data_IF_472460207646
#
_entry.id   IF_472460207646
#
_cell.length_a   1.000
_cell.length_b   1.000
_cell.length_c   1.000
_cell.angle_alpha   90.00
_cell.angle_beta   90.00
_cell.angle_gamma   90.00
#
_symmetry.space_group_name_H-M   'P 1'
#
loop_
_entity.id
_entity.type
_entity.pdbx_description
1 polymer ?
#
# COMPACT_ATOMS: atom_id res chain seq x y z
N UNK A 1 32.19 -1.39 0.56
CA UNK A 1 32.91 -0.69 -0.02
C UNK A 1 33.16 0.56 0.74
N UNK A 2 34.57 0.89 0.13
CA UNK A 2 34.73 1.98 0.98
C UNK A 2 34.52 3.22 0.29
N UNK A 3 33.72 3.70 0.45
CA UNK A 3 33.01 5.34 -0.33
C UNK A 3 33.55 5.53 -1.24
N UNK A 4 33.37 5.58 -2.22
CA UNK A 4 34.07 6.87 -3.50
C UNK A 4 33.23 8.12 -3.09
N UNK A 5 34.39 9.27 -3.22
CA UNK A 5 33.96 10.24 -2.49
C UNK A 5 33.08 11.00 -3.62
N UNK A 6 31.91 11.21 -3.00
CA UNK A 6 30.79 11.61 -4.10
C UNK A 6 30.11 13.35 -3.44
N UNK A 7 30.04 13.94 -4.18
CA UNK A 7 29.51 15.34 -3.57
C UNK A 7 28.59 16.20 -4.00
N UNK A 8 27.28 16.73 -3.39
CA UNK A 8 26.19 17.17 -4.45
C UNK A 8 26.30 19.07 -3.94
N UNK A 9 26.30 20.05 -4.90
CA UNK A 9 26.56 21.45 -4.00
C UNK A 9 25.38 21.60 -4.84
N UNK A 10 24.46 22.19 -4.19
CA UNK A 10 23.66 23.54 -4.49
C UNK A 10 24.22 24.40 -4.45
N UNK A 11 23.57 25.74 -5.20
CA UNK A 11 23.80 26.74 -5.89
C UNK A 11 22.17 27.89 -5.96
N UNK A 12 21.95 28.54 -5.38
CA UNK A 12 20.73 29.70 -5.19
C UNK A 12 21.35 30.84 -5.75
N UNK A 13 20.96 31.24 -6.78
CA UNK A 13 21.27 32.90 -7.70
C UNK A 13 19.98 33.57 -7.92
N UNK A 14 19.57 34.44 -6.98
CA UNK A 14 19.05 35.39 -7.02
C UNK A 14 18.99 36.54 -8.08
N UNK A 15 18.60 36.38 -9.71
CA UNK A 15 18.64 37.73 -10.64
C UNK A 15 17.55 38.81 -10.29
N UNK A 16 17.55 39.76 -11.37
CA UNK A 16 16.74 41.00 -11.02
C UNK A 16 15.16 40.14 -11.68
N UNK A 17 15.43 39.37 -12.48
CA UNK A 17 13.75 38.52 -13.02
C UNK A 17 13.55 37.09 -12.74
N UNK A 18 14.86 36.38 -12.94
CA UNK A 18 14.60 35.23 -12.43
C UNK A 18 15.64 34.41 -11.88
N UNK A 19 15.44 33.80 -10.48
CA UNK A 19 15.85 33.23 -9.81
C UNK A 19 16.79 31.96 -10.50
N UNK A 20 17.88 31.47 -10.12
CA UNK A 20 18.32 29.71 -10.91
C UNK A 20 19.04 29.54 -9.67
N UNK A 21 18.53 28.36 -9.93
CA UNK A 21 18.79 27.16 -8.79
C UNK A 21 19.46 25.83 -9.58
N UNK A 22 20.95 25.80 -9.35
CA UNK A 22 22.02 24.52 -10.07
C UNK A 22 22.46 23.82 -8.67
N UNK A 23 22.22 22.53 -9.43
CA UNK A 23 23.17 21.37 -8.42
C UNK A 23 24.04 20.60 -9.27
N UNK A 24 24.90 20.71 -8.80
CA UNK A 24 26.19 19.99 -9.67
C UNK A 24 26.81 18.69 -8.81
N UNK A 25 26.62 17.57 -9.33
CA UNK A 25 26.81 16.32 -9.13
C UNK A 25 28.09 15.71 -9.19
N UNK A 26 29.19 15.73 -8.56
CA UNK A 26 30.27 15.04 -7.93
C UNK A 26 30.26 13.87 -8.03
N UNK A 27 31.11 12.83 -8.99
CA UNK A 27 31.49 11.45 -8.82
C UNK A 27 33.18 11.34 -9.32
N UNK A 28 34.05 10.12 -9.05
CA UNK A 28 35.44 10.36 -9.70
C UNK A 28 35.30 10.36 -11.02
N UNK A 29 34.18 9.84 -11.74
CA UNK A 29 34.11 9.64 -13.44
C UNK A 29 34.02 11.29 -14.13
N UNK A 30 33.51 12.13 -12.98
CA UNK A 30 33.00 13.85 -13.77
C UNK A 30 32.28 14.62 -13.18
N UNK A 31 31.47 15.82 -13.77
CA UNK A 31 31.34 16.50 -12.67
C UNK A 31 29.54 16.54 -13.83
N UNK A 32 28.17 16.52 -13.44
CA UNK A 32 27.20 16.72 -14.08
C UNK A 32 26.46 18.19 -12.80
N UNK A 33 26.03 18.60 -14.01
CA UNK A 33 24.87 20.02 -13.73
C UNK A 33 23.20 19.79 -14.31
N UNK A 34 22.72 20.41 -13.18
CA UNK A 34 21.26 20.44 -13.63
C UNK A 34 21.12 21.58 -13.19
N UNK A 35 20.25 22.73 -14.20
CA UNK A 35 19.79 23.91 -13.95
C UNK A 35 18.14 23.91 -13.80
N UNK A 36 17.89 24.52 -12.61
CA UNK A 36 16.10 25.22 -12.86
C UNK A 36 16.16 26.36 -12.55
N UNK A 37 15.37 27.67 -13.50
CA UNK A 37 14.65 28.55 -12.96
C UNK A 37 13.29 28.92 -12.96
N UNK A 38 13.24 29.77 -12.14
CA UNK A 38 12.02 30.72 -11.49
C UNK A 38 11.75 31.68 -11.62
N UNK A 39 10.66 32.53 -11.49
CA UNK A 39 10.64 34.25 -11.51
C UNK A 39 10.99 34.63 -9.79
N UNK A 40 11.50 35.66 -9.93
CA UNK A 40 12.31 35.66 -8.83
C UNK A 40 11.41 36.72 -7.90
N UNK A 41 10.27 36.76 -8.25
CA UNK A 41 9.16 37.68 -6.97
C UNK A 41 8.47 36.29 -6.38
N UNK A 42 8.84 35.12 -6.90
CA UNK A 42 7.86 34.21 -5.84
C UNK A 42 9.18 33.66 -4.71
N UNK A 43 10.03 34.73 -4.81
CA UNK A 43 10.51 34.61 -3.40
C UNK A 43 9.84 35.92 -2.34
N UNK A 44 9.48 36.34 -2.80
CA UNK A 44 8.61 37.34 -2.20
C UNK A 44 7.49 37.19 -1.92
N UNK A 45 6.78 36.12 -1.91
CA UNK A 45 5.60 35.05 -1.63
C UNK A 45 5.44 34.78 -0.35
N UNK A 46 4.38 34.15 0.28
CA UNK A 46 4.63 33.68 1.67
C UNK A 46 5.52 33.10 2.22
N UNK A 47 5.81 32.65 3.20
CA UNK A 47 6.77 31.71 3.66
C UNK A 47 6.41 30.32 3.38
N UNK A 48 5.63 29.63 3.37
CA UNK A 48 5.43 28.52 2.61
C UNK A 48 5.13 28.20 1.55
N UNK A 49 4.62 29.34 0.23
CA UNK A 49 4.57 29.13 -0.81
C UNK A 49 6.70 28.95 -1.87
N UNK A 50 7.04 30.14 -0.77
CA UNK A 50 8.82 29.95 -0.97
C UNK A 50 9.01 28.72 -0.79
N UNK A 51 9.23 28.10 0.22
CA UNK A 51 9.66 26.88 0.73
C UNK A 51 9.13 25.67 -0.32
N UNK A 52 8.10 26.13 -0.93
CA UNK A 52 7.30 24.62 -2.19
C UNK A 52 8.31 24.99 -3.43
N UNK A 53 8.30 26.63 -4.03
CA UNK A 53 9.04 26.72 -5.13
C UNK A 53 10.21 26.32 -4.89
N UNK A 54 11.28 26.81 -3.66
CA UNK A 54 12.62 26.73 -3.49
C UNK A 54 12.65 24.91 -4.08
N UNK A 55 11.74 23.95 -2.76
CA UNK A 55 12.24 22.80 -3.02
C UNK A 55 12.11 22.24 -4.16
N UNK A 56 10.87 22.29 -5.24
CA UNK A 56 10.76 21.75 -6.38
C UNK A 56 11.80 22.07 -6.99
N UNK A 57 11.98 23.39 -7.01
CA UNK A 57 13.37 23.68 -8.12
C UNK A 57 14.50 23.62 -7.72
N UNK A 58 14.55 22.64 -6.63
CA UNK A 58 15.95 22.10 -6.13
C UNK A 58 16.27 20.78 -6.48
N UNK A 59 15.06 19.94 -6.33
CA UNK A 59 14.46 18.75 -6.36
C UNK A 59 14.95 18.46 -8.34
N UNK A 60 13.97 19.57 -8.81
CA UNK A 60 14.19 19.50 -10.53
C UNK A 60 15.96 19.74 -10.99
N UNK A 61 16.47 20.73 -10.68
CA UNK A 61 17.88 20.92 -10.35
C UNK A 61 18.95 19.41 -10.62
N UNK A 62 18.32 18.89 -9.27
CA UNK A 62 19.26 17.51 -9.00
C UNK A 62 18.88 16.41 -9.86
N UNK A 63 17.63 16.43 -10.09
CA UNK A 63 16.74 15.59 -11.41
C UNK A 63 17.47 15.16 -12.43
N UNK A 64 17.52 16.54 -13.16
CA UNK A 64 18.68 17.04 -14.42
C UNK A 64 20.06 17.11 -14.50
N UNK A 65 20.60 16.93 -13.17
CA UNK A 65 22.38 16.30 -12.88
C UNK A 65 22.15 14.88 -12.58
N UNK A 66 21.05 14.27 -11.95
CA UNK A 66 21.05 12.84 -12.01
C UNK A 66 20.50 12.11 -13.17
N UNK A 67 19.56 12.76 -14.01
CA UNK A 67 19.82 11.96 -15.34
C UNK A 67 20.67 12.13 -15.99
N UNK A 68 21.52 13.27 -16.13
CA UNK A 68 22.87 13.20 -17.14
C UNK A 68 24.01 12.69 -16.35
N UNK A 69 24.14 11.88 -15.71
CA UNK A 69 25.00 10.69 -14.60
C UNK A 69 24.89 9.23 -15.20
N UNK A 70 23.19 9.09 -14.91
CA UNK A 70 22.58 8.08 -15.02
C UNK A 70 22.32 7.83 -16.01
N UNK A 71 22.45 8.78 -17.77
CA UNK A 71 22.81 8.29 -19.06
C UNK A 71 21.01 7.87 -19.49
N UNK A 72 19.73 7.89 -18.40
CA UNK A 72 18.32 7.94 -18.08
C UNK A 72 17.72 8.05 -17.46
N UNK A 73 16.46 8.45 -18.10
CA UNK A 73 15.16 9.42 -17.43
C UNK A 73 14.65 8.07 -16.84
N UNK A 74 13.96 8.01 -15.19
CA UNK A 74 13.49 7.17 -14.45
C UNK A 74 11.91 6.95 -15.04
N UNK A 75 11.12 6.43 -14.41
CA UNK A 75 9.87 6.16 -15.05
C UNK A 75 8.98 7.03 -14.93
N UNK A 76 9.36 7.86 -13.00
CA UNK A 76 8.19 8.48 -12.01
C UNK A 76 9.04 9.98 -12.21
N UNK A 77 9.86 10.27 -13.21
CA UNK A 77 10.83 11.19 -13.41
C UNK A 77 11.19 11.74 -11.71
N UNK A 78 11.46 13.36 -11.91
CA UNK A 78 11.91 14.00 -10.68
C UNK A 78 10.64 13.43 -9.06
N UNK A 79 9.52 13.07 -9.46
CA UNK A 79 8.57 12.51 -8.37
C UNK A 79 8.91 11.55 -7.56
N UNK A 80 9.41 12.29 -6.44
CA UNK A 80 9.87 11.16 -5.51
C UNK A 80 9.20 10.55 -4.24
N UNK A 81 7.59 10.94 -4.39
CA UNK A 81 6.88 11.10 -3.36
C UNK A 81 6.54 9.15 -3.10
N UNK A 82 5.85 8.99 -1.71
CA UNK A 82 5.38 7.54 -1.86
C UNK A 82 4.03 7.24 -2.35
N UNK A 83 3.30 8.18 -2.48
CA UNK A 83 1.82 8.61 -2.96
C UNK A 83 1.19 9.49 -4.15
N UNK A 84 2.15 9.37 -5.52
CA UNK A 84 2.17 9.54 -6.60
C UNK A 84 0.89 10.46 -6.86
N UNK A 85 -0.15 9.75 -6.25
CA UNK A 85 -1.20 9.93 -7.13
C UNK A 85 -2.00 11.42 -6.61
N UNK A 86 -2.04 11.73 -5.26
CA UNK A 86 -2.21 12.99 -4.55
C UNK A 86 -1.59 14.04 -5.74
N UNK A 87 -0.96 14.63 -6.54
CA UNK A 87 -0.96 15.56 -7.28
C UNK A 87 -1.91 15.60 -8.55
N UNK A 88 -2.17 14.14 -9.28
CA UNK A 88 -3.38 14.30 -10.09
C UNK A 88 -4.73 14.57 -9.53
N UNK A 89 -4.78 13.57 -8.30
CA UNK A 89 -6.26 14.07 -7.38
C UNK A 89 -6.58 15.60 -6.80
N UNK A 90 -5.53 16.31 -6.27
CA UNK A 90 -5.29 17.67 -6.13
C UNK A 90 -6.19 18.46 -7.68
N UNK A 91 -5.20 18.11 -8.16
CA UNK A 91 -5.10 18.69 -9.59
C UNK A 91 -6.86 18.81 -10.27
N UNK A 92 -7.25 17.59 -10.54
CA UNK A 92 -8.57 16.94 -10.72
C UNK A 92 -9.86 18.05 -9.89
N UNK A 93 -9.77 17.66 -8.82
CA UNK A 93 -10.81 18.21 -7.36
C UNK A 93 -10.30 19.63 -7.70
N UNK A 94 -9.15 20.36 -8.30
CA UNK A 94 -9.61 21.88 -8.62
C UNK A 94 -9.89 22.24 -9.89
N UNK A 95 -10.74 21.22 -10.55
CA UNK A 95 -11.08 21.50 -11.79
C UNK A 95 -10.42 20.96 -13.53
N UNK A 96 -9.25 20.63 -13.18
CA UNK A 96 -8.20 19.93 -14.49
C UNK A 96 -9.18 18.81 -14.73
N UNK A 97 -8.99 19.07 -16.19
CA UNK A 97 -9.35 17.54 -16.98
C UNK A 97 -8.37 16.72 -16.64
N UNK A 98 -8.21 15.25 -16.94
CA UNK A 98 -7.56 14.11 -16.55
C UNK A 98 -6.14 14.13 -17.95
N UNK A 99 -6.83 15.02 -19.23
CA UNK A 99 -5.53 15.36 -19.50
C UNK A 99 -4.75 16.33 -19.54
N UNK A 100 -5.14 17.12 -18.80
CA UNK A 100 -4.47 18.42 -17.85
C UNK A 100 -3.65 18.09 -16.62
N UNK A 101 -4.44 17.04 -16.10
CA UNK A 101 -3.35 16.73 -15.05
C UNK A 101 -2.13 15.85 -15.65
N UNK A 102 -2.39 14.89 -16.46
CA UNK A 102 -1.46 14.09 -17.10
C UNK A 102 -0.33 14.88 -17.75
N UNK A 103 -0.82 15.97 -18.49
CA UNK A 103 0.33 16.75 -18.87
C UNK A 103 1.32 17.31 -17.58
N UNK A 104 0.64 17.75 -16.74
CA UNK A 104 1.39 18.58 -15.77
C UNK A 104 2.39 17.91 -15.17
N UNK A 105 2.08 16.34 -14.78
CA UNK A 105 3.02 15.19 -14.47
C UNK A 105 3.98 15.22 -15.46
N UNK A 106 3.68 15.29 -16.55
CA UNK A 106 5.16 14.97 -17.73
C UNK A 106 6.00 16.06 -17.86
N UNK A 107 5.25 16.98 -17.81
CA UNK A 107 6.00 18.57 -17.95
C UNK A 107 6.72 19.27 -16.70
N UNK A 108 6.16 19.40 -15.18
CA UNK A 108 6.69 19.74 -14.40
C UNK A 108 7.76 18.91 -13.80
N UNK A 109 7.43 17.27 -13.76
CA UNK A 109 7.66 16.13 -13.12
C UNK A 109 8.53 15.62 -14.01
N UNK A 110 8.44 15.38 -15.04
CA UNK A 110 9.53 14.47 -16.24
C UNK A 110 8.99 12.90 -16.18
N UNK A 111 7.56 13.03 -15.60
CA UNK A 111 7.18 11.57 -15.28
C UNK A 111 6.62 11.03 -16.61
N UNK A 112 7.00 9.51 -16.90
CA UNK A 112 7.05 8.89 -18.52
C UNK A 112 5.05 9.02 -18.58
N UNK A 113 5.13 9.04 -19.72
CA UNK A 113 3.34 8.95 -20.33
C UNK A 113 2.42 7.99 -20.13
N UNK A 114 3.16 7.14 -19.70
CA UNK A 114 2.97 5.78 -19.06
C UNK A 114 2.23 5.72 -17.59
N UNK A 115 3.20 6.09 -16.99
CA UNK A 115 3.08 6.32 -15.16
C UNK A 115 2.35 7.69 -15.35
N UNK A 116 2.06 8.89 -15.71
CA UNK A 116 1.44 9.72 -16.16
C UNK A 116 0.27 9.16 -15.98
N UNK A 117 -0.72 8.77 -17.56
CA UNK A 117 -1.50 8.16 -17.34
C UNK A 117 -2.16 7.34 -16.10
N UNK A 118 -1.08 6.19 -15.52
CA UNK A 118 -1.45 5.59 -14.47
C UNK A 118 -1.97 6.11 -13.02
N UNK A 119 -1.33 7.05 -13.28
CA UNK A 119 -1.51 7.93 -11.90
C UNK A 119 -2.47 8.69 -12.06
N UNK A 120 -3.29 9.54 -13.37
CA UNK A 120 -4.09 10.00 -13.25
C UNK A 120 -5.91 8.69 -13.61
N UNK A 121 -5.42 7.74 -13.78
CA UNK A 121 -6.31 7.14 -13.78
C UNK A 121 -6.94 6.45 -12.47
N UNK A 122 -5.75 6.20 -11.61
CA UNK A 122 -6.18 6.32 -10.04
C UNK A 122 -6.37 7.04 -9.20
N UNK A 123 -6.11 8.33 -10.32
CA UNK A 123 -6.26 9.63 -9.48
C UNK A 123 -8.32 9.89 -9.54
N UNK A 124 -8.80 9.52 -11.02
CA UNK A 124 -10.05 9.88 -11.08
C UNK A 124 -10.76 8.63 -10.11
N UNK A 125 -10.34 6.99 -9.38
CA UNK A 125 -10.80 6.62 -8.66
C UNK A 125 -10.94 7.21 -7.43
N UNK A 126 -9.96 7.89 -6.88
CA UNK A 126 -9.80 8.61 -5.38
C UNK A 126 -11.55 9.40 -5.64
N UNK A 127 -10.64 10.64 -6.94
CA UNK A 127 -12.37 11.44 -6.71
C UNK A 127 -13.13 10.93 -6.51
N UNK A 128 -13.72 9.87 -7.28
CA UNK A 128 -14.63 9.14 -7.55
C UNK A 128 -15.51 8.62 -5.93
N UNK A 129 -14.36 7.99 -5.38
CA UNK A 129 -14.53 7.57 -3.84
C UNK A 129 -14.77 8.58 -2.63
N UNK A 130 -13.77 9.95 -3.07
CA UNK A 130 -14.04 11.08 -1.99
C UNK A 130 -15.43 11.43 -2.08
N UNK A 131 -15.88 11.94 -3.09
CA UNK A 131 -17.47 12.05 -3.60
C UNK A 131 -18.30 11.11 -2.89
N UNK A 132 -18.00 9.95 -2.67
CA UNK A 132 -19.20 8.99 -2.44
C UNK A 132 -18.93 8.80 -0.66
N UNK A 133 -17.97 9.04 -0.05
CA UNK A 133 -17.65 8.77 1.65
C UNK A 133 -18.60 10.61 2.05
N UNK A 134 -19.42 10.17 3.17
CA UNK A 134 -20.04 11.05 4.50
C UNK A 134 -19.55 11.36 5.20
N UNK A 135 -19.90 12.50 5.79
CA UNK A 135 -19.18 13.05 6.79
C UNK A 135 -19.92 12.09 7.95
N UNK A 136 -19.00 11.42 9.18
CA UNK A 136 -19.25 10.63 10.25
C UNK A 136 -19.04 9.50 9.63
N UNK A 137 -18.28 8.91 8.57
CA UNK A 137 -17.86 7.94 8.16
C UNK A 137 -16.29 7.49 8.21
N UNK A 138 -15.81 6.36 8.90
CA UNK A 138 -14.73 5.81 9.03
C UNK A 138 -14.30 4.62 8.47
N UNK A 139 -13.08 4.60 8.24
CA UNK A 139 -12.82 2.92 7.85
C UNK A 139 -12.12 2.07 9.29
N UNK A 140 -12.55 0.75 9.35
CA UNK A 140 -11.67 -0.04 10.18
C UNK A 140 -10.66 -1.05 9.73
N UNK A 141 -9.78 -1.09 10.43
CA UNK A 141 -8.62 -2.29 10.45
C UNK A 141 -8.33 -3.01 11.73
N UNK A 142 -8.56 -4.44 11.26
CA UNK A 142 -7.96 -5.55 12.31
C UNK A 142 -6.90 -5.87 11.44
N UNK A 143 -5.52 -5.94 12.72
CA UNK A 143 -4.59 -6.49 12.91
C UNK A 143 -4.28 -8.21 13.31
N UNK A 144 -4.29 -8.98 12.02
CA UNK A 144 -3.64 -10.60 12.87
C UNK A 144 -2.32 -10.73 13.05
N UNK A 145 -1.52 -10.64 13.78
CA UNK A 145 -0.07 -10.57 13.11
C UNK A 145 0.67 -11.97 13.71
N UNK A 146 -0.22 -12.74 12.91
CA UNK A 146 0.25 -14.48 12.88
C UNK A 146 0.09 -15.03 11.69
N UNK A 147 0.86 -15.76 11.70
CA UNK A 147 1.10 -16.54 10.23
C UNK A 147 2.28 -18.14 9.86
N UNK A 148 1.40 -18.39 9.46
CA UNK A 148 2.27 -20.38 9.59
C UNK A 148 3.69 -20.38 9.96
N UNK A 149 4.28 -19.88 8.32
CA UNK A 149 6.03 -19.56 8.30
C UNK A 149 5.75 -17.72 8.22
N UNK A 150 7.03 -17.07 8.16
CA UNK A 150 7.29 -15.85 7.51
C UNK A 150 8.15 -16.24 6.23
N UNK A 151 7.50 -15.56 5.87
CA UNK A 151 8.07 -15.18 4.38
C UNK A 151 9.61 -14.42 4.06
N UNK A 152 10.52 -14.50 3.08
CA UNK A 152 12.21 -14.03 3.42
C UNK A 152 11.59 -12.72 3.13
N UNK A 153 10.73 -12.25 2.20
CA UNK A 153 10.91 -10.88 1.38
C UNK A 153 9.84 -9.69 2.74
N UNK A 154 8.99 -10.42 3.55
CA UNK A 154 7.87 -10.01 4.39
C UNK A 154 8.22 -9.01 5.68
N UNK A 155 8.96 -7.39 6.01
CA UNK A 155 8.88 -7.04 6.98
C UNK A 155 7.83 -6.78 7.98
N UNK A 156 6.54 -7.03 7.68
CA UNK A 156 5.27 -6.99 8.23
C UNK A 156 5.89 -7.57 9.94
N UNK A 157 5.44 -6.97 11.28
CA UNK A 157 5.68 -8.36 12.17
C UNK A 157 4.72 -9.06 12.04
N UNK A 158 5.20 -10.41 11.92
CA UNK A 158 3.97 -11.68 11.80
C UNK A 158 5.11 -12.93 13.09
N UNK A 159 4.31 -13.08 14.06
CA UNK A 159 4.79 -13.94 14.82
C UNK A 159 4.81 -15.18 14.21
N UNK A 160 5.46 -15.88 13.83
CA UNK A 160 5.33 -17.35 13.46
C UNK A 160 4.45 -18.68 14.76
N UNK A 161 3.41 -19.18 14.26
CA UNK A 161 2.10 -19.12 14.69
C UNK A 161 2.76 -21.02 15.29
N UNK A 162 3.95 -21.46 14.42
CA UNK A 162 4.56 -22.59 15.28
C UNK A 162 5.32 -22.37 16.55
N UNK A 163 5.53 -21.07 16.52
CA UNK A 163 5.75 -20.56 17.58
C UNK A 163 5.48 -20.29 18.78
N UNK A 164 4.74 -19.75 18.30
CA UNK A 164 3.74 -18.60 19.32
C UNK A 164 2.17 -18.95 19.20
N UNK A 165 1.80 -20.09 18.92
CA UNK A 165 0.24 -20.58 19.12
C UNK A 165 -0.14 -20.40 20.64
N UNK A 166 0.33 -20.62 21.55
CA UNK A 166 0.16 -19.94 22.89
C UNK A 166 -0.25 -18.16 23.16
N UNK A 167 -0.11 -17.58 21.97
CA UNK A 167 -0.08 -16.51 22.09
C UNK A 167 -1.67 -15.73 21.32
N UNK A 168 -1.99 -16.91 20.38
CA UNK A 168 -3.23 -16.79 19.68
C UNK A 168 -4.61 -16.92 20.32
N UNK A 169 -4.98 -17.33 21.34
CA UNK A 169 -6.22 -17.48 22.08
C UNK A 169 -5.83 -15.63 23.01
N UNK A 170 -5.20 -15.52 24.07
CA UNK A 170 -4.64 -14.50 24.63
C UNK A 170 -5.06 -13.00 23.95
N UNK A 171 -4.25 -13.35 22.65
CA UNK A 171 -4.54 -11.88 21.27
C UNK A 171 -6.01 -12.02 21.15
N UNK A 172 -6.57 -12.71 20.99
CA UNK A 172 -8.30 -12.57 20.51
C UNK A 172 -8.96 -12.02 21.46
N UNK A 173 -8.72 -12.64 22.89
CA UNK A 173 -9.59 -12.15 24.14
C UNK A 173 -8.97 -10.63 24.04
N UNK A 174 -7.88 -9.93 24.08
CA UNK A 174 -7.49 -8.92 24.64
C UNK A 174 -7.77 -7.81 22.96
N UNK A 175 -7.72 -8.11 21.89
CA UNK A 175 -8.50 -8.15 20.34
C UNK A 175 -9.93 -7.80 20.94
N UNK A 176 -11.05 -8.69 21.24
CA UNK A 176 -12.49 -8.16 21.61
C UNK A 176 -12.86 -7.49 22.60
N UNK A 177 -11.63 -7.50 23.76
CA UNK A 177 -11.73 -6.10 24.31
C UNK A 177 -11.43 -4.73 23.86
N UNK A 178 -11.12 -4.79 22.56
CA UNK A 178 -10.14 -3.61 21.94
C UNK A 178 -11.69 -2.99 20.80
N UNK A 179 -12.25 -4.57 20.57
CA UNK A 179 -13.47 -4.10 19.59
C UNK A 179 -14.58 -3.24 20.41
N UNK A 180 -14.74 -3.60 21.83
CA UNK A 180 -15.86 -3.51 22.73
C UNK A 180 -15.75 -2.26 22.90
N UNK A 181 -14.17 -1.67 23.11
CA UNK A 181 -14.03 -0.04 23.54
C UNK A 181 -13.76 0.72 22.47
N UNK A 182 -13.59 -0.06 20.84
CA UNK A 182 -13.62 0.86 19.77
C UNK A 182 -15.10 1.40 19.68
N UNK A 183 -16.06 0.40 19.62
CA UNK A 183 -17.70 0.47 19.31
C UNK A 183 -17.88 1.62 20.42
N UNK A 184 -17.78 1.40 21.62
CA UNK A 184 -18.13 2.10 22.43
C UNK A 184 -18.02 3.45 22.30
N UNK A 185 -16.76 4.31 21.57
CA UNK A 185 -15.91 5.01 21.04
C UNK A 185 -16.88 5.60 19.99
N UNK A 186 -16.85 4.93 18.99
CA UNK A 186 -17.50 5.40 17.66
C UNK A 186 -19.10 5.45 18.08
N UNK A 187 -19.75 5.38 18.89
CA UNK A 187 -21.62 4.90 19.44
C UNK A 187 -21.33 6.80 19.59
N UNK A 188 -20.66 6.86 20.64
CA UNK A 188 -20.06 8.14 21.29
C UNK A 188 -20.20 9.35 20.27
N UNK A 189 -19.34 9.34 19.68
CA UNK A 189 -18.92 10.18 17.99
C UNK A 189 -20.28 10.03 17.10
N UNK A 190 -21.22 9.41 17.18
CA UNK A 190 -21.74 9.03 16.02
C UNK A 190 -21.35 8.71 14.70
N UNK A 191 -20.38 8.04 14.44
CA UNK A 191 -19.05 7.54 13.44
C UNK A 191 -19.85 6.26 13.26
N UNK A 192 -20.10 6.11 11.71
CA UNK A 192 -20.45 4.80 11.08
C UNK A 192 -19.04 4.24 10.31
N UNK A 193 -19.26 3.06 10.34
CA UNK A 193 -17.98 2.00 9.72
C UNK A 193 -18.73 2.13 8.22
N UNK A 194 -17.67 2.55 7.50
CA UNK A 194 -17.79 2.66 5.64
C UNK A 194 -17.29 1.27 5.01
N UNK A 195 -16.15 1.10 5.62
CA UNK A 195 -15.33 -0.07 5.13
C UNK A 195 -14.79 -0.70 6.30
N UNK A 196 -14.60 -1.91 6.37
CA UNK A 196 -13.68 -2.84 7.65
C UNK A 196 -13.06 -3.76 6.63
N UNK A 197 -11.59 -3.79 6.96
CA UNK A 197 -10.66 -4.60 6.52
C UNK A 197 -10.10 -5.30 7.27
N UNK A 198 -9.54 -6.49 7.46
CA UNK A 198 -8.84 -7.79 8.10
C UNK A 198 -7.72 -8.36 7.82
N UNK A 199 -6.22 -7.78 8.11
CA UNK A 199 -5.57 -8.42 7.67
C UNK A 199 -4.39 -8.17 8.36
N UNK A 200 -2.91 -8.04 7.83
CA UNK A 200 -1.51 -8.50 8.78
C UNK A 200 -0.67 -9.45 8.37
N UNK A 201 -0.77 -10.22 9.13
CA UNK A 201 0.14 -11.91 8.59
C UNK A 201 -0.91 -12.41 7.81
N UNK A 202 -1.71 -13.15 8.77
CA UNK A 202 -2.21 -13.90 7.56
C UNK A 202 -3.83 -13.99 8.65
N UNK A 203 -5.17 -13.85 8.80
CA UNK A 203 -5.99 -13.89 9.48
C UNK A 203 -6.72 -15.30 9.99
N UNK A 204 -6.55 -15.66 8.76
CA UNK A 204 -6.87 -17.19 8.14
C UNK A 204 -6.08 -18.41 9.13
N UNK A 205 -5.12 -17.70 9.80
CA UNK A 205 -4.52 -18.48 10.87
C UNK A 205 -5.16 -18.64 12.24
N UNK A 206 -6.08 -17.77 12.15
CA UNK A 206 -7.24 -18.36 13.40
C UNK A 206 -7.72 -19.84 12.86
N UNK A 207 -8.47 -20.49 14.29
CA UNK A 207 -9.40 -21.56 14.18
C UNK A 207 -10.76 -21.18 14.04
N UNK A 208 -11.55 -21.64 12.44
CA UNK A 208 -13.30 -21.49 12.48
C UNK A 208 -13.69 -20.49 13.49
N UNK A 209 -13.72 -20.88 14.88
CA UNK A 209 -14.59 -20.84 16.11
C UNK A 209 -13.47 -19.54 16.51
N UNK A 210 -12.39 -19.38 16.31
CA UNK A 210 -12.06 -18.38 16.73
C UNK A 210 -12.47 -16.69 15.93
N UNK A 211 -12.57 -16.99 14.53
CA UNK A 211 -13.01 -16.38 13.43
C UNK A 211 -14.56 -15.60 13.61
N UNK A 212 -15.06 -17.21 13.94
CA UNK A 212 -16.60 -16.73 14.19
C UNK A 212 -17.07 -16.06 15.41
N UNK A 213 -16.50 -16.32 16.64
CA UNK A 213 -16.11 -15.70 17.86
C UNK A 213 -15.53 -13.86 17.81
N UNK A 214 -14.36 -13.36 17.08
CA UNK A 214 -14.41 -12.27 16.57
C UNK A 214 -15.12 -11.43 16.09
N UNK A 215 -15.66 -11.98 14.84
CA UNK A 215 -16.66 -11.56 13.67
C UNK A 215 -18.21 -10.90 14.59
N UNK A 216 -18.61 -12.41 14.71
CA UNK A 216 -19.65 -12.19 15.68
C UNK A 216 -19.53 -10.48 16.91
N UNK A 217 -18.26 -10.63 17.51
CA UNK A 217 -18.23 -9.58 18.41
C UNK A 217 -17.85 -8.24 17.54
N UNK A 218 -17.44 -8.31 16.50
CA UNK A 218 -17.29 -7.17 15.34
C UNK A 218 -18.69 -6.84 15.31
N UNK A 219 -19.65 -7.60 15.18
CA UNK A 219 -21.63 -7.32 14.62
C UNK A 219 -21.93 -6.72 15.81
N UNK A 220 -21.74 -7.17 17.06
CA UNK A 220 -22.26 -6.75 18.44
C UNK A 220 -22.05 -5.28 18.79
N UNK A 221 -20.54 -4.97 18.71
CA UNK A 221 -20.22 -3.67 19.20
C UNK A 221 -20.06 -2.52 17.60
N UNK A 222 -19.47 -3.02 16.68
CA UNK A 222 -18.85 -1.97 15.96
C UNK A 222 -20.27 -1.75 15.20
N UNK A 223 -20.38 -0.38 14.69
CA UNK A 223 -21.66 0.22 13.74
C UNK A 223 -21.35 -0.05 12.31
N UNK A 224 -21.69 -1.49 12.09
CA UNK A 224 -21.27 -2.45 10.99
C UNK A 224 -23.13 -1.87 9.41
N UNK A 225 -23.75 -0.96 10.37
CA UNK A 225 -25.24 -1.39 9.51
C UNK A 225 -25.23 -1.24 8.28
N UNK A 226 -24.14 -0.11 7.37
CA UNK A 226 -23.78 0.60 6.57
C UNK A 226 -22.29 0.66 6.17
N UNK A 227 -21.94 -0.36 6.52
CA UNK A 227 -20.58 -1.47 5.91
C UNK A 227 -20.71 -1.27 4.54
N UNK A 228 -20.09 -0.63 3.72
CA UNK A 228 -20.18 -0.72 2.27
C UNK A 228 -18.88 -1.95 1.55
N UNK A 229 -17.98 -2.37 2.31
CA UNK A 229 -17.27 -3.24 2.33
C UNK A 229 -16.20 -4.04 2.97
N UNK A 230 -17.00 -5.46 3.12
CA UNK A 230 -16.22 -5.94 4.13
C UNK A 230 -14.81 -6.58 3.51
N UNK A 231 -13.96 -6.63 3.73
CA UNK A 231 -12.94 -7.30 3.60
C UNK A 231 -12.14 -8.23 4.58
N UNK A 232 -11.36 -9.63 4.25
CA UNK A 232 -10.70 -10.34 4.99
C UNK A 232 -9.23 -11.14 4.25
N UNK A 233 -7.80 -11.02 4.22
CA UNK A 233 -7.17 -11.66 3.98
C UNK A 233 -6.99 -12.89 4.46
N UNK A 234 -7.75 -13.71 3.57
CA UNK A 234 -7.15 -15.61 3.42
C UNK A 234 -6.48 -15.60 3.58
N UNK A 235 -5.18 -14.50 2.29
CA UNK A 235 -3.83 -14.80 2.30
C UNK A 235 -3.32 -15.83 1.67
N UNK A 236 -2.84 -16.78 2.72
CA UNK A 236 -2.49 -18.06 2.18
C UNK A 236 -3.23 -19.48 2.02
N UNK A 237 -2.90 -20.14 0.64
CA UNK A 237 -3.43 -21.29 0.73
C UNK A 237 -3.56 -22.68 1.47
N UNK A 238 -2.76 -22.79 2.29
CA UNK A 238 -2.33 -23.49 3.62
C UNK A 238 -3.29 -23.07 4.85
N UNK A 239 -3.64 -21.78 4.68
CA UNK A 239 -4.68 -21.92 5.78
C UNK A 239 -6.00 -21.83 5.84
N UNK A 240 -6.32 -21.29 4.57
CA UNK A 240 -7.91 -21.96 3.92
C UNK A 240 -8.46 -22.96 4.03
N UNK A 241 -9.43 -23.34 4.61
CA UNK A 241 -10.55 -24.31 4.72
C UNK A 241 -11.48 -24.46 4.32
N UNK A 242 -12.43 -24.97 3.73
CA UNK A 242 -14.10 -24.61 3.90
C UNK A 242 -14.59 -24.04 5.15
N UNK A 243 -14.72 -24.90 6.20
CA UNK A 243 -14.62 -23.99 7.23
C UNK A 243 -14.73 -22.77 7.34
N UNK A 244 -13.65 -22.63 7.51
CA UNK A 244 -13.26 -21.15 7.43
C UNK A 244 -13.77 -20.37 6.15
N UNK A 245 -14.02 -20.33 5.37
CA UNK A 245 -14.87 -19.75 4.10
C UNK A 245 -16.04 -19.44 4.82
N UNK A 246 -16.37 -20.63 4.95
CA UNK A 246 -18.20 -20.50 5.22
C UNK A 246 -18.49 -19.89 6.30
N UNK A 247 -17.68 -19.77 7.70
CA UNK A 247 -17.92 -18.62 8.65
C UNK A 247 -17.44 -17.29 8.33
N UNK A 248 -16.76 -17.10 7.62
CA UNK A 248 -16.56 -15.40 6.92
C UNK A 248 -17.53 -15.36 5.69
N UNK A 249 -18.07 -16.01 4.90
CA UNK A 249 -19.45 -15.72 4.20
C UNK A 249 -20.90 -15.56 5.52
N UNK A 250 -20.42 -16.46 6.03
CA UNK A 250 -22.19 -16.26 7.26
C UNK A 250 -21.81 -14.83 7.97
N UNK A 251 -21.08 -14.20 8.12
CA UNK A 251 -20.59 -12.92 8.50
C UNK A 251 -20.85 -11.49 7.47
N UNK A 252 -21.29 -12.30 6.37
CA UNK A 252 -21.48 -10.98 5.00
C UNK A 252 -19.88 -10.58 4.84
N UNK A 253 -18.95 -11.25 4.77
CA UNK A 253 -17.66 -10.71 4.18
C UNK A 253 -17.57 -10.81 2.67
N UNK A 254 -17.58 -9.88 1.86
CA UNK A 254 -17.68 -10.10 0.45
C UNK A 254 -16.96 -9.81 -0.18
N UNK A 255 -15.73 -9.66 0.29
CA UNK A 255 -14.10 -9.51 -0.41
C UNK A 255 -13.18 -10.32 0.43
N UNK A 256 -12.36 -11.05 -0.07
CA UNK A 256 -11.03 -11.93 0.20
C UNK A 256 -10.17 -12.29 -0.70
N UNK A 257 -9.05 -11.74 0.06
CA UNK A 257 -7.83 -12.03 -0.69
C UNK A 257 -7.03 -13.37 -0.85
N UNK A 258 -6.85 -13.93 -1.71
CA UNK A 258 -5.73 -15.01 -1.71
C UNK A 258 -4.41 -14.83 -2.38
N UNK A 259 -3.52 -14.84 -1.89
CA UNK A 259 -1.69 -14.38 -2.32
C UNK A 259 -1.13 -15.25 -3.03
N UNK A 260 -0.91 -15.75 -4.13
CA UNK A 260 -0.12 -16.19 -4.92
C UNK A 260 1.40 -15.94 -4.38
N UNK A 261 1.35 -14.54 -4.88
CA UNK A 261 2.61 -14.18 -4.90
C UNK A 261 3.33 -14.50 -6.49
N UNK A 262 3.81 -15.74 -6.74
CA UNK A 262 4.28 -16.20 -7.73
C UNK A 262 3.43 -17.54 -7.86
N UNK A 263 3.40 -18.17 -9.27
CA UNK A 263 3.30 -19.20 -8.94
C UNK A 263 3.99 -20.12 -10.10
N UNK A 264 5.48 -19.67 -9.63
CA UNK A 264 6.85 -20.58 -10.45
C UNK A 264 7.10 -21.24 -8.71
N UNK A 265 7.26 -22.77 -8.86
CA UNK A 265 7.72 -23.26 -7.61
C UNK A 265 8.55 -23.07 -6.93
N UNK A 266 9.57 -22.95 -7.99
CA UNK A 266 10.96 -23.09 -7.37
C UNK A 266 11.28 -21.10 -6.88
N UNK A 267 10.89 -20.50 -7.04
CA UNK A 267 10.43 -18.85 -6.61
C UNK A 267 9.69 -19.14 -5.39
N UNK A 268 8.43 -19.54 -5.17
CA UNK A 268 7.81 -19.92 -4.13
C UNK A 268 8.62 -20.43 -2.79
N UNK A 269 9.46 -21.78 -3.32
CA UNK A 269 10.68 -22.49 -2.36
C UNK A 269 11.13 -21.05 -2.06
N UNK A 270 11.71 -20.83 -3.04
CA UNK A 270 13.07 -19.69 -2.70
C UNK A 270 12.35 -18.26 -1.61
N UNK A 271 11.24 -17.88 -1.60
CA UNK A 271 10.52 -16.95 -0.49
C UNK A 271 9.82 -17.62 0.89
N UNK A 272 10.18 -18.91 0.64
CA UNK A 272 9.59 -19.41 2.46
C UNK A 272 8.38 -19.72 2.01
N UNK A 273 7.75 -20.26 0.65
CA UNK A 273 6.30 -20.10 0.96
C UNK A 273 6.17 -22.25 1.30
N UNK A 274 5.63 -22.61 1.76
CA UNK A 274 5.34 -24.19 1.73
C UNK A 274 4.53 -24.73 0.44
N UNK A 275 3.67 -24.06 -0.23
CA UNK A 275 2.27 -24.06 -0.62
C UNK A 275 2.84 -24.58 -2.50
N UNK A 276 2.14 -24.92 -3.28
CA UNK A 276 2.20 -25.18 -4.78
C UNK A 276 1.62 -24.35 -5.11
N UNK A 277 1.56 -24.21 -6.66
CA UNK A 277 0.66 -23.63 -7.88
C UNK A 277 -0.65 -24.45 -7.32
N UNK A 278 -0.71 -25.55 -7.47
CA UNK A 278 -2.24 -26.69 -7.67
C UNK A 278 -2.73 -25.97 -6.48
N UNK A 279 -1.99 -26.24 -4.92
CA UNK A 279 -2.91 -24.80 -3.79
C UNK A 279 -3.54 -24.11 -4.08
N UNK A 280 -2.90 -22.88 -4.70
CA UNK A 280 -3.48 -21.57 -4.77
C UNK A 280 -4.76 -22.05 -5.81
N UNK A 281 -4.77 -22.57 -6.92
CA UNK A 281 -5.91 -23.16 -7.42
C UNK A 281 -7.39 -23.88 -7.30
N UNK A 282 -7.06 -24.89 -6.27
CA UNK A 282 -7.36 -25.40 -5.35
C UNK A 282 -8.49 -24.40 -3.77
N UNK A 283 -7.14 -23.67 -3.43
CA UNK A 283 -7.99 -22.24 -2.58
C UNK A 283 -9.21 -21.70 -3.29
N UNK A 284 -8.63 -21.05 -4.73
CA UNK A 284 -9.49 -20.00 -5.02
C UNK A 284 -10.54 -21.30 -5.74
N UNK A 285 -10.81 -22.46 -6.42
CA UNK A 285 -12.08 -23.06 -6.74
C UNK A 285 -12.86 -23.21 -5.46
N UNK A 286 -12.37 -23.77 -4.39
CA UNK A 286 -13.04 -23.42 -3.59
C UNK A 286 -13.63 -22.37 -2.65
N UNK A 287 -13.14 -21.26 -2.98
CA UNK A 287 -13.84 -20.00 -1.95
C UNK A 287 -14.81 -19.35 -3.22
N UNK A 288 -14.93 -19.47 -4.72
CA UNK A 288 -16.05 -19.82 -5.35
C UNK A 288 -17.07 -20.47 -5.02
N UNK A 289 -16.45 -21.92 -4.99
CA UNK A 289 -17.78 -22.61 -4.30
C UNK A 289 -18.43 -22.47 -3.01
N UNK A 290 -17.64 -21.96 -2.37
CA UNK A 290 -18.51 -21.01 -1.10
C UNK A 290 -19.36 -20.01 -1.49
N UNK A 291 -18.95 -19.04 -2.50
CA UNK A 291 -19.90 -17.98 -2.94
C UNK A 291 -19.17 -16.69 -2.90
N UNK A 292 -17.66 -16.87 -2.82
CA UNK A 292 -17.37 -15.46 -3.02
C UNK A 292 -17.14 -15.00 -4.13
N UNK A 293 -18.08 -13.94 -4.24
CA UNK A 293 -17.81 -13.45 -5.76
C UNK A 293 -16.96 -12.29 -6.44
N UNK A 294 -15.96 -11.66 -5.05
CA UNK A 294 -15.03 -10.56 -5.12
C UNK A 294 -13.66 -11.42 -4.70
N UNK A 295 -12.78 -11.79 -5.39
CA UNK A 295 -11.62 -12.35 -4.90
C UNK A 295 -10.45 -11.95 -5.28
N UNK A 296 -9.42 -11.26 -4.11
CA UNK A 296 -8.21 -10.33 -4.91
C UNK A 296 -6.72 -11.41 -4.89
N UNK A 297 -6.29 -11.59 -5.95
CA UNK A 297 -5.11 -12.24 -5.95
C UNK A 297 -3.46 -11.30 -5.82
N UNK A 298 -2.69 -11.51 -5.32
CA UNK A 298 -1.53 -10.37 -5.05
C UNK A 298 -0.22 -11.08 -5.76
N UNK A 299 0.35 -10.86 -6.40
CA UNK A 299 1.91 -10.82 -7.44
C UNK A 299 3.06 -9.97 -7.23
N UNK A 300 4.31 -10.54 -6.59
CA UNK A 300 5.25 -9.84 -6.66
C UNK A 300 6.15 -9.92 -7.66
N UNK A 301 6.42 -8.85 -8.43
CA UNK A 301 7.46 -8.34 -9.21
C UNK A 301 8.77 -8.13 -8.75
N UNK A 302 9.96 -8.74 -9.34
CA UNK A 302 11.18 -9.11 -8.71
C UNK A 302 11.63 -9.80 -7.62
N UNK A 303 11.05 -10.98 -7.31
CA UNK A 303 11.60 -12.06 -6.53
C UNK A 303 12.80 -12.94 -6.80
N UNK A 304 13.66 -12.98 -5.64
CA UNK A 304 14.02 -13.60 -5.95
C UNK A 304 14.39 -14.89 -6.60
N UNK A 305 14.89 -15.15 -7.94
CA UNK A 305 15.42 -16.48 -8.81
C UNK A 305 14.18 -16.10 -9.63
N UNK A 306 12.74 -15.46 -9.94
CA UNK A 306 12.15 -14.62 -10.97
C UNK A 306 13.02 -14.53 -12.06
N UNK A 307 11.96 -14.31 -13.00
CA UNK A 307 12.64 -13.60 -14.45
C UNK A 307 11.09 -13.23 -15.24
N UNK A 308 11.26 -12.08 -16.12
CA UNK A 308 10.40 -11.64 -16.57
C UNK A 308 9.18 -12.83 -17.39
N UNK A 309 9.64 -14.21 -17.94
CA UNK A 309 9.21 -14.98 -18.36
C UNK A 309 8.16 -15.44 -17.40
N UNK A 310 8.94 -16.14 -15.95
CA UNK A 310 8.27 -16.38 -14.84
C UNK A 310 7.05 -15.53 -14.34
N UNK A 311 7.51 -14.50 -14.11
CA UNK A 311 6.38 -13.88 -13.73
C UNK A 311 5.25 -13.84 -14.53
N UNK A 312 5.82 -13.23 -16.05
CA UNK A 312 4.45 -13.62 -17.12
C UNK A 312 3.65 -14.58 -17.10
N UNK A 313 4.19 -16.06 -16.77
CA UNK A 313 3.28 -16.96 -16.82
C UNK A 313 2.57 -17.11 -15.34
N UNK A 314 2.89 -16.53 -14.33
CA UNK A 314 2.33 -16.24 -12.99
C UNK A 314 0.86 -15.51 -13.18
N UNK A 315 1.07 -14.11 -13.92
CA UNK A 315 0.30 -13.29 -13.81
C UNK A 315 -0.86 -14.35 -15.41
N UNK A 316 -0.49 -14.96 -16.45
CA UNK A 316 -1.73 -15.39 -17.14
C UNK A 316 -2.06 -16.52 -16.41
N UNK A 317 -1.35 -17.12 -15.28
CA UNK A 317 -2.15 -18.21 -14.37
C UNK A 317 -3.52 -17.79 -13.82
N UNK A 318 -3.08 -16.70 -12.87
CA UNK A 318 -3.86 -15.83 -12.13
C UNK A 318 -5.00 -14.96 -13.02
N UNK A 319 -4.86 -14.61 -14.62
CA UNK A 319 -5.65 -14.04 -15.23
C UNK A 319 -6.77 -15.53 -16.12
N UNK A 320 -6.27 -16.56 -16.06
CA UNK A 320 -6.90 -17.54 -16.02
C UNK A 320 -7.67 -18.29 -15.16
N UNK A 321 -7.82 -18.05 -13.98
CA UNK A 321 -8.75 -17.96 -12.86
C UNK A 321 -9.81 -16.44 -12.70
N UNK A 322 -9.86 -15.55 -13.47
CA UNK A 322 -10.38 -14.70 -13.07
C UNK A 322 -11.25 -13.93 -12.42
N UNK A 323 -9.93 -13.68 -11.14
CA UNK A 323 -10.46 -12.94 -10.34
C UNK A 323 -10.86 -11.54 -10.47
N UNK A 324 -11.52 -10.78 -9.44
CA UNK A 324 -11.92 -9.19 -9.80
C UNK A 324 -10.76 -8.73 -9.70
N UNK A 325 -9.80 -8.72 -8.55
CA UNK A 325 -8.65 -8.05 -8.31
C UNK A 325 -7.63 -8.46 -8.23
N UNK A 326 -6.43 -7.74 -8.89
CA UNK A 326 -5.20 -8.36 -8.83
C UNK A 326 -4.50 -7.23 -8.49
N UNK A 327 -3.63 -7.93 -7.61
CA UNK A 327 -2.47 -6.36 -6.88
C UNK A 327 -1.26 -6.78 -7.56
N UNK A 328 -0.31 -5.97 -8.13
CA UNK A 328 0.57 -6.62 -8.44
C UNK A 328 1.89 -5.56 -7.46
N UNK A 329 2.52 -5.82 -6.97
CA UNK A 329 3.70 -5.55 -5.64
C UNK A 329 4.73 -5.40 -6.73
N UNK A 330 6.26 -3.91 -6.03
CA UNK A 330 7.38 -4.11 -6.75
C UNK A 330 7.97 -4.62 -5.30
N UNK A 331 9.17 -6.24 -5.52
CA UNK A 331 9.96 -6.39 -4.16
C UNK A 331 10.32 -5.09 -3.83
N UNK A 332 10.18 -4.72 -2.43
CA UNK A 332 10.53 -3.54 -1.52
C UNK A 332 12.13 -4.77 -0.75
N UNK A 333 13.02 -4.13 -0.40
CA UNK A 333 13.97 -4.76 0.44
C UNK A 333 14.04 -3.79 1.71
N UNK A 334 13.15 -4.13 2.59
CA UNK A 334 13.05 -3.49 4.06
C UNK A 334 13.70 -4.00 4.97
N UNK A 335 14.16 -3.59 5.92
CA UNK A 335 14.78 -4.09 7.68
C UNK A 335 14.09 -4.70 7.92
N UNK A 336 14.78 -6.05 8.82
CA UNK A 336 13.39 -7.07 9.20
C UNK A 336 13.77 -7.88 8.47
N UNK A 337 13.74 -7.83 7.30
CA UNK A 337 12.79 -9.21 6.28
C UNK A 337 14.30 -9.87 5.83
N UNK A 338 14.32 -11.10 5.98
CA UNK A 338 15.42 -12.12 6.07
C UNK A 338 16.28 -11.71 4.60
N UNK A 339 15.77 -11.88 3.44
CA UNK A 339 16.20 -11.35 2.61
C UNK A 339 17.04 -10.18 2.38
N UNK A 340 16.83 -9.41 2.88
CA UNK A 340 17.96 -8.10 2.49
C UNK A 340 18.80 -8.62 4.08
N UNK A 341 18.82 -9.35 5.32
CA UNK A 341 19.82 -10.21 5.69
C UNK A 341 20.65 -10.88 5.43
N UNK A 342 20.11 -11.74 4.17
CA UNK A 342 20.96 -12.46 3.22
C UNK A 342 21.62 -11.93 2.45
N UNK A 343 21.58 -10.65 2.30
CA UNK A 343 22.26 -9.47 1.09
C UNK A 343 21.48 -9.86 -0.19
N UNK A 344 20.67 -10.28 -0.39
CA UNK A 344 19.67 -9.97 -1.62
C UNK A 344 19.15 -11.22 -2.10
N UNK A 345 20.08 -12.12 -2.20
CA UNK A 345 20.50 -13.12 -3.17
C UNK A 345 20.64 -12.95 -4.60
N UNK A 346 20.00 -13.79 -5.63
CA UNK A 346 20.00 -13.69 -6.99
C UNK A 346 18.95 -12.62 -7.33
N UNK A 347 18.48 -11.37 -7.02
CA UNK A 347 17.46 -10.60 -7.37
C UNK A 347 17.19 -10.27 -9.14
N UNK A 348 16.39 -10.33 -9.66
CA UNK A 348 15.92 -9.17 -11.16
C UNK A 348 16.54 -7.67 -10.78
N UNK A 349 17.13 -7.35 -12.01
CA UNK A 349 17.61 -6.10 -11.71
C UNK A 349 16.44 -4.93 -11.73
N UNK A 350 16.83 -4.15 -11.93
CA UNK A 350 15.46 -2.74 -11.92
C UNK A 350 14.97 -2.89 -13.17
N UNK A 351 15.40 -3.00 -14.20
CA UNK A 351 15.22 -3.04 -15.45
C UNK A 351 14.46 -4.43 -16.15
N UNK A 352 14.66 -5.40 -15.00
CA UNK A 352 13.70 -6.64 -15.29
C UNK A 352 12.71 -6.08 -14.81
N UNK A 353 12.54 -6.14 -13.08
CA UNK A 353 11.40 -5.33 -12.33
C UNK A 353 10.07 -4.52 -13.54
N UNK A 354 11.11 -3.09 -14.13
CA UNK A 354 10.29 -2.67 -14.85
C UNK A 354 9.46 -3.42 -16.18
N UNK A 355 10.25 -4.13 -16.68
CA UNK A 355 9.89 -5.32 -17.84
C UNK A 355 8.76 -5.93 -17.10
N UNK A 356 8.42 -6.23 -16.04
CA UNK A 356 7.20 -6.85 -15.73
C UNK A 356 6.18 -6.23 -15.44
N UNK A 357 6.28 -4.95 -15.03
CA UNK A 357 5.32 -3.81 -14.27
C UNK A 357 4.95 -3.45 -15.85
N UNK A 358 5.96 -3.28 -17.13
CA UNK A 358 4.98 -2.54 -18.29
C UNK A 358 3.99 -3.67 -18.81
N UNK A 359 4.31 -5.48 -18.64
CA UNK A 359 4.15 -6.31 -18.90
C UNK A 359 2.49 -6.71 -18.35
N UNK A 360 2.03 -6.40 -17.39
CA UNK A 360 1.13 -6.08 -16.30
C UNK A 360 0.37 -5.90 -16.52
N UNK A 361 0.46 -4.03 -16.85
CA UNK A 361 -0.28 -3.10 -17.67
C UNK A 361 -0.93 -3.31 -18.58
N UNK A 362 0.02 -3.46 -19.72
CA UNK A 362 0.00 -3.89 -20.92
C UNK A 362 -1.40 -4.87 -20.50
N UNK A 363 -0.96 -6.15 -20.27
CA UNK A 363 -1.75 -7.36 -20.18
C UNK A 363 -3.09 -7.33 -19.83
N UNK A 364 -2.80 -6.33 -18.09
CA UNK A 364 -4.13 -6.32 -17.48
C UNK A 364 -5.28 -5.47 -18.49
N UNK A 365 -4.78 -4.22 -18.53
CA UNK A 365 -5.43 -3.23 -19.50
C UNK A 365 -6.62 -3.63 -20.12
N UNK A 366 -5.41 -4.53 -21.51
CA UNK A 366 -6.32 -5.59 -22.66
C UNK A 366 -7.20 -6.26 -21.88
N UNK A 367 -6.66 -6.85 -21.13
CA UNK A 367 -8.36 -7.71 -20.30
C UNK A 367 -9.34 -7.03 -19.85
N UNK A 368 -9.15 -5.71 -19.96
CA UNK A 368 -10.43 -5.13 -19.19
C UNK A 368 -10.30 -4.86 -16.96
N UNK A 369 -9.34 -4.79 -16.98
CA UNK A 369 -8.59 -4.49 -15.80
C UNK A 369 -8.38 -3.15 -15.81
N UNK A 370 -8.93 -1.80 -14.59
CA UNK A 370 -8.75 -0.69 -14.68
C UNK A 370 -7.93 -0.11 -13.64
N UNK A 371 -6.76 0.00 -13.17
CA UNK A 371 -6.46 0.68 -12.02
C UNK A 371 -6.74 1.13 -11.11
N UNK A 372 -6.97 1.38 -10.04
CA UNK A 372 -7.47 2.07 -8.69
C UNK A 372 -6.89 2.35 -7.78
N UNK A 373 -5.71 1.91 -7.73
CA UNK A 373 -5.00 2.43 -6.31
C UNK A 373 -4.00 2.15 -6.72
N UNK A 374 -2.58 3.24 -6.15
CA UNK A 374 -1.26 3.48 -6.80
C UNK A 374 -0.24 3.73 -5.19
N UNK A 375 0.69 3.25 -4.99
CA UNK A 375 1.80 3.82 -3.88
C UNK A 375 3.03 3.21 -4.44
N UNK A 376 4.23 3.97 -3.91
CA UNK A 376 5.69 3.41 -3.88
C UNK A 376 5.81 3.39 -2.69
N UNK A 377 7.26 2.71 -2.40
CA UNK A 377 7.80 2.77 -1.47
C UNK A 377 9.67 3.09 -1.51
N UNK A 378 10.15 3.60 -0.31
CA UNK A 378 11.35 3.09 -0.34
C UNK A 378 12.05 1.99 -0.19
N UNK A 379 13.59 2.18 -1.52
CA UNK A 379 14.26 0.92 -1.37
C UNK A 379 13.20 -0.47 -2.58
N UNK A 380 12.37 0.10 -3.19
CA UNK A 380 11.43 -0.65 -4.10
C UNK A 380 12.82 -1.08 -5.28
N UNK A 381 12.82 -2.08 -5.90
CA UNK A 381 13.46 -2.44 -7.10
C UNK A 381 13.20 -1.41 -8.30
N UNK A 382 14.42 -0.85 -9.20
CA UNK A 382 14.07 0.40 -10.09
C UNK A 382 13.20 1.02 -9.63
N UNK A 383 13.10 1.92 -7.60
CA UNK A 383 12.09 2.66 -7.40
C UNK A 383 10.72 3.10 -8.12
N UNK A 384 9.92 1.79 -8.61
CA UNK A 384 8.60 1.27 -9.08
C UNK A 384 7.59 1.85 -8.31
N UNK A 385 6.52 1.22 -8.88
CA UNK A 385 5.32 1.27 -8.16
C UNK A 385 4.32 -0.06 -7.53
N UNK A 386 3.54 0.06 -6.48
CA UNK A 386 2.63 -0.86 -6.50
C UNK A 386 1.21 -0.72 -6.93
N UNK A 387 0.21 -1.79 -7.69
CA UNK A 387 -0.68 -1.18 -8.36
C UNK A 387 -1.47 -2.29 -7.97
N UNK A 388 -2.97 -1.73 -7.51
CA UNK A 388 -4.02 -2.35 -7.19
C UNK A 388 -5.53 -2.20 -8.98
N UNK A 389 -5.26 -3.39 -9.80
CA UNK A 389 -6.09 -3.36 -10.87
C UNK A 389 -7.41 -4.20 -10.48
N UNK A 390 -8.72 -3.58 -11.12
CA UNK A 390 -9.61 -4.11 -10.89
C UNK A 390 -10.89 -4.17 -12.10
N UNK A 391 -11.40 -5.15 -11.99
CA UNK A 391 -12.72 -5.04 -12.40
C UNK A 391 -13.73 -4.01 -12.56
N UNK A 392 -13.96 -3.14 -13.31
CA UNK A 392 -14.98 -2.10 -13.13
C UNK A 392 -16.21 -2.50 -12.02
N UNK A 393 -15.85 -1.41 -11.39
CA UNK A 393 -17.17 -1.45 -9.90
C UNK A 393 -17.07 -3.00 -8.77
N UNK A 394 -15.41 -3.03 -8.58
CA UNK A 394 -15.34 -3.88 -7.44
C UNK A 394 -13.67 -3.10 -7.01
N UNK A 395 -13.63 -2.21 -7.10
CA UNK A 395 -12.32 -1.73 -6.33
C UNK A 395 -12.27 -1.57 -4.69
N UNK A 396 -11.52 -1.38 -4.21
CA UNK A 396 -11.12 -2.17 -2.50
C UNK A 396 -11.45 -0.34 -2.31
N UNK A 397 -12.37 -0.50 -1.42
CA UNK A 397 -12.79 1.35 -1.08
C UNK A 397 -11.60 1.54 0.04
N UNK A 398 -11.76 0.35 0.82
CA UNK A 398 -10.26 0.68 2.03
C UNK A 398 -8.96 0.63 1.36
N UNK A 399 -8.62 0.12 0.78
CA UNK A 399 -7.43 0.64 -0.58
C UNK A 399 -7.35 1.80 -0.84
N UNK A 400 -8.09 2.18 -1.65
CA UNK A 400 -8.06 3.62 -1.88
C UNK A 400 -8.05 4.80 -0.58
N UNK A 401 -9.07 4.70 0.28
CA UNK A 401 -9.13 5.51 1.64
C UNK A 401 -7.75 5.00 2.23
N UNK A 402 -6.95 4.34 2.42
CA UNK A 402 -5.65 3.91 3.22
C UNK A 402 -4.46 5.01 2.42
N UNK A 403 -4.70 4.53 1.40
CA UNK A 403 -3.48 5.18 0.19
C UNK A 403 -3.88 6.60 0.05
N UNK A 404 -4.83 7.13 -0.37
CA UNK A 404 -5.49 8.45 -0.28
C UNK A 404 -5.55 9.62 0.56
N UNK A 405 -5.73 8.74 2.11
CA UNK A 405 -5.74 8.96 3.34
C UNK A 405 -7.06 10.29 3.22
N UNK A 406 -8.25 9.88 2.17
CA UNK A 406 -9.47 10.73 2.63
C UNK A 406 -10.16 10.20 3.31
N UNK A 407 -10.37 10.14 4.63
CA UNK A 407 -10.96 10.24 6.09
C UNK A 407 -10.04 8.98 6.81
N UNK A 408 -10.59 9.53 8.23
CA UNK A 408 -9.95 8.65 9.57
C UNK A 408 -10.08 6.97 9.40
N UNK A 409 -9.30 6.03 9.50
CA UNK A 409 -8.88 5.04 9.53
C UNK A 409 -8.80 4.24 10.93
N UNK A 410 -9.40 4.10 11.94
CA UNK A 410 -9.01 3.33 12.90
C UNK A 410 -8.65 1.91 12.89
N UNK A 411 -7.29 1.86 13.53
CA UNK A 411 -6.86 0.46 13.77
C UNK A 411 -6.59 -0.16 14.83
N UNK A 412 -7.25 -1.74 14.98
CA UNK A 412 -7.17 -2.59 15.88
C UNK A 412 -6.03 -3.58 16.14
N UNK A 413 -5.34 -3.93 17.12
CA UNK A 413 -4.79 -5.37 16.79
C UNK A 413 -3.47 -4.68 16.65
N UNK A 414 -2.30 -5.93 17.26
CA UNK A 414 -1.17 -5.38 17.40
C UNK A 414 -0.57 -4.79 15.88
N UNK A 415 0.39 -3.63 15.44
CA UNK A 415 0.93 -3.31 14.70
C UNK A 415 0.07 -2.41 13.97
N UNK A 416 -0.93 -2.21 14.62
CA UNK A 416 -2.44 -1.35 13.89
C UNK A 416 -1.73 0.12 13.84
N UNK A 417 -2.13 0.93 12.86
CA UNK A 417 -1.78 2.67 12.90
C UNK A 417 -3.19 3.13 12.49
N UNK A 418 -4.12 3.45 13.59
CA UNK A 418 -5.12 4.76 13.40
C UNK A 418 -4.61 5.96 12.80
N UNK A 419 -5.50 6.18 12.10
CA UNK A 419 -5.20 7.90 11.04
C UNK A 419 -6.26 8.62 11.32
N UNK A 420 -6.47 9.74 12.07
CA UNK A 420 -6.97 10.35 12.54
C UNK A 420 -7.46 11.48 11.39
N UNK A 421 -8.38 12.26 10.48
CA UNK A 421 -8.09 13.06 9.45
C UNK A 421 -9.43 13.63 9.96
N UNK A 422 -9.32 15.44 10.21
CA UNK A 422 -10.07 16.01 10.15
C UNK A 422 -9.34 17.76 10.75
N UNK A 423 -9.87 18.45 9.83
CA UNK A 423 -9.58 19.93 10.35
C UNK A 423 -8.63 20.76 9.84
N UNK A 424 -8.23 19.97 8.09
CA UNK A 424 -6.49 19.99 8.22
C UNK A 424 -5.46 18.84 8.66
N UNK A 425 -6.10 18.47 9.65
CA UNK A 425 -4.88 17.89 10.53
C UNK A 425 -5.35 16.17 10.03
N UNK A 426 -3.91 15.58 10.36
CA UNK A 426 -2.88 14.29 10.68
C UNK A 426 -2.84 13.59 11.84
N UNK A 427 -3.16 12.55 12.19
CA UNK A 427 -2.66 12.52 13.57
C UNK A 427 -2.37 10.96 13.56
N UNK A 428 -1.76 10.36 14.12
CA UNK A 428 -1.28 9.31 13.68
C UNK A 428 -1.44 8.34 15.54
N UNK A 429 -2.20 7.43 15.78
CA UNK A 429 -1.86 6.53 16.77
C UNK A 429 -1.30 5.33 16.71
N UNK A 430 -0.07 4.62 17.41
CA UNK A 430 0.05 2.82 16.98
C UNK A 430 -0.07 2.49 17.77
N UNK A 431 -0.40 1.07 17.60
CA UNK A 431 -0.58 0.21 18.73
C UNK A 431 0.71 -0.65 18.89
N UNK A 432 1.36 -1.31 19.47
CA UNK A 432 2.78 -2.58 20.07
C UNK A 432 2.45 -2.94 19.21
N UNK A 433 3.61 -3.43 18.37
CA UNK A 433 3.75 -4.46 16.88
C UNK A 433 3.59 -6.19 16.65
N UNK A 434 3.99 -6.30 18.64
CA UNK A 434 4.60 -7.55 18.50
C UNK A 434 2.93 -7.82 19.43
N UNK A 435 2.48 -9.22 19.12
CA UNK A 435 1.68 -10.24 20.09
C UNK A 435 1.99 -9.84 21.22
N UNK A 436 3.12 -9.82 21.83
CA UNK A 436 3.14 -10.12 23.18
C UNK A 436 3.23 -8.65 24.38
N UNK A 437 4.15 -7.57 23.66
CA UNK A 437 3.73 -6.33 23.81
C UNK A 437 1.99 -5.36 23.41
N UNK A 438 1.83 -5.92 22.81
CA UNK A 438 0.14 -5.49 22.93
C UNK A 438 -0.54 -6.05 23.97
N UNK A 439 -0.32 -7.75 24.13
CA UNK A 439 -1.30 -7.92 25.08
C UNK A 439 -0.78 -7.67 26.47
N UNK A 440 0.42 -6.96 26.90
CA UNK A 440 1.14 -6.71 28.19
C UNK A 440 0.37 -4.91 28.18
N UNK A 441 0.53 -3.97 27.26
CA UNK A 441 0.01 -2.91 26.79
C UNK A 441 -1.12 -2.37 26.76
N UNK A 442 -1.87 -3.50 26.92
CA UNK A 442 -3.44 -3.68 26.46
C UNK A 442 -4.23 -2.50 26.87
N UNK A 443 -4.45 -2.35 28.20
CA UNK A 443 -4.93 -1.03 29.03
C UNK A 443 -4.57 0.30 28.20
N UNK A 444 -3.09 0.52 28.12
CA UNK A 444 -2.76 2.08 27.45
C UNK A 444 -3.07 1.73 26.28
N UNK A 445 -3.62 0.62 25.20
CA UNK A 445 -4.31 0.47 23.92
C UNK A 445 -5.88 0.85 23.87
N UNK A 446 -6.25 0.96 24.89
CA UNK A 446 -7.70 0.60 25.46
C UNK A 446 -8.04 2.44 25.77
N UNK A 447 -6.70 2.97 27.11
CA UNK A 447 -6.93 4.02 26.78
C UNK A 447 -6.80 5.46 25.43
N UNK A 448 -5.70 4.72 24.86
CA UNK A 448 -5.69 5.58 23.57
C UNK A 448 -6.75 5.69 23.02
N UNK A 449 -7.83 4.83 22.43
CA UNK A 449 -8.92 5.10 22.18
C UNK A 449 -9.87 6.37 22.16
N UNK A 450 -9.53 6.92 23.66
CA UNK A 450 -9.56 8.24 24.01
C UNK A 450 -9.67 9.39 23.57
N UNK A 451 -8.20 9.07 23.11
CA UNK A 451 -7.75 10.18 21.57
C UNK A 451 -8.38 10.62 20.48
N UNK A 452 -8.93 9.53 19.93
CA UNK A 452 -10.45 9.79 19.15
C UNK A 452 -11.00 10.48 19.26
N UNK A 453 -11.75 10.58 20.43
CA UNK A 453 -12.79 11.58 20.90
C UNK A 453 -12.47 13.08 21.36
N UNK A 454 -11.00 12.99 21.60
CA UNK A 454 -10.79 14.74 22.15
C UNK A 454 -10.11 14.69 20.50
N UNK A 455 -9.82 14.13 19.55
CA UNK A 455 -9.20 14.66 18.25
C UNK A 455 -10.67 15.33 17.11
N UNK A 456 -12.03 14.25 17.37
CA UNK A 456 -13.10 14.65 16.97
C UNK A 456 -13.55 16.18 17.44
N UNK A 457 -13.52 16.16 19.01
CA UNK A 457 -14.34 17.30 19.34
C UNK A 457 -13.58 18.71 19.20
N UNK A 458 -12.33 18.80 18.45
CA UNK A 458 -11.50 19.95 18.26
C UNK A 458 -11.53 19.96 16.34
#
# INVERSE_FOLDING_TARGET
MKGEDSAVIFTLHRGKKLTNISALVFRPQGWYNGVTRFPSEKLDEAPEAVYHTVQHALKMAFYKAGTALLGYEPPWGALTGVRPVKLPTRSLLAGATAQQARKELEKEYHVSPERAKLAVDCAQASVRTRQSLRDGEVSLYIGIPFCPTRCAYCSFVSADVGRTLKLVEPYVEGLLREVAETGRVLKRLGLNVRSFYMGGGTPTTLSADQMDRLLSDCERHLPLKHCAEYTVEAGRPDTITREKLEVLKAHRVGRISINPQTLEGHVLEAIGRKHTPGDIRTAYDLARAVGFDCINMDLIAGLPRDSVTGFARSLEGVLAMDPENITVHTLALKKGSRLMEQQGGQLPSGDEAAQMLDFSRKILTTRGYIPYYLYRQKYMSGSLENVGWTRPGSESLYNIVMMEELHTVISLGAGGVTKLIGGGRLLRLTNPKFPQDYLSGLDQVLEQKREIEAFCQK
#
